data_IF_324628342447
#
_entry.id   IF_324628342447
#
_cell.length_a   1.000
_cell.length_b   1.000
_cell.length_c   1.000
_cell.angle_alpha   90.00
_cell.angle_beta   90.00
_cell.angle_gamma   90.00
#
_symmetry.space_group_name_H-M   'P 1'
#
loop_
_entity.id
_entity.type
_entity.pdbx_description
1 polymer ?
#
# COMPACT_ATOMS: atom_id res chain seq x y z
N UNK A 1 70.27 -30.59 20.73
CA UNK A 1 69.25 -31.70 21.03
C UNK A 1 68.78 -31.42 22.22
N UNK A 2 67.38 -31.16 22.73
CA UNK A 2 66.35 -30.66 21.93
C UNK A 2 65.23 -29.71 23.21
N UNK A 3 64.91 -28.38 22.14
CA UNK A 3 63.65 -28.09 22.38
C UNK A 3 62.51 -28.71 22.85
N UNK A 4 61.71 -28.30 23.99
CA UNK A 4 60.03 -28.71 24.33
C UNK A 4 59.54 -28.33 25.41
N UNK A 5 59.21 -26.86 25.53
CA UNK A 5 58.14 -26.36 26.45
C UNK A 5 57.21 -25.62 25.52
N UNK A 6 56.34 -26.05 25.17
CA UNK A 6 54.79 -25.62 24.79
C UNK A 6 53.80 -24.23 25.13
N UNK A 7 53.63 -23.87 23.95
CA UNK A 7 52.96 -22.52 23.64
C UNK A 7 51.43 -23.12 23.91
N UNK A 8 50.50 -21.94 24.45
CA UNK A 8 49.28 -21.80 24.54
C UNK A 8 49.50 -20.87 23.75
N UNK A 9 48.70 -20.66 22.16
CA UNK A 9 47.90 -19.99 21.55
C UNK A 9 46.77 -19.96 22.29
N UNK A 10 46.02 -18.77 22.96
CA UNK A 10 44.82 -18.76 22.72
C UNK A 10 44.77 -17.63 21.75
N UNK A 11 43.55 -18.73 20.86
CA UNK A 11 43.00 -18.47 19.90
C UNK A 11 41.02 -17.23 20.19
N UNK A 12 41.52 -16.30 20.41
CA UNK A 12 40.05 -15.12 20.44
C UNK A 12 39.68 -15.42 19.45
N UNK A 13 38.85 -16.16 18.99
CA UNK A 13 37.72 -16.42 18.40
C UNK A 13 36.71 -15.04 17.85
N UNK A 14 37.24 -14.05 17.32
CA UNK A 14 36.26 -13.45 16.63
C UNK A 14 35.13 -13.79 15.81
N UNK A 15 34.04 -13.90 16.75
CA UNK A 15 32.87 -14.14 16.27
C UNK A 15 32.22 -12.87 15.20
N UNK A 16 32.69 -12.62 14.30
CA UNK A 16 31.64 -11.69 13.12
C UNK A 16 30.59 -12.50 13.03
N UNK A 17 29.34 -11.84 14.07
CA UNK A 17 28.20 -11.57 14.02
C UNK A 17 28.06 -10.93 12.86
N UNK A 18 27.84 -11.41 11.45
CA UNK A 18 27.36 -10.93 10.53
C UNK A 18 25.93 -10.10 10.63
N UNK A 19 25.61 -9.23 10.60
CA UNK A 19 24.46 -8.04 10.70
C UNK A 19 24.15 -8.18 9.26
N UNK A 20 23.50 -9.38 8.61
CA UNK A 20 22.81 -9.22 7.24
C UNK A 20 21.80 -7.84 7.21
N UNK A 21 22.43 -6.95 6.88
CA UNK A 21 21.36 -5.46 6.64
C UNK A 21 20.67 -6.08 5.47
N UNK A 22 19.39 -6.17 5.79
CA UNK A 22 18.40 -6.14 5.12
C UNK A 22 18.11 -5.01 4.76
N UNK A 23 18.68 -5.13 3.14
CA UNK A 23 18.63 -3.75 3.12
C UNK A 23 16.72 -3.21 2.15
N UNK A 24 16.26 -3.40 2.83
CA UNK A 24 14.51 -3.12 2.46
C UNK A 24 14.42 -1.98 1.56
N UNK A 25 14.57 -2.24 0.19
CA UNK A 25 14.06 -0.97 -0.33
C UNK A 25 12.76 -0.76 -0.73
N UNK A 26 12.39 0.12 -0.17
CA UNK A 26 11.09 0.46 -0.13
C UNK A 26 10.67 0.17 -1.54
N UNK A 27 9.90 -0.29 -2.12
CA UNK A 27 9.60 -0.71 -3.67
C UNK A 27 9.10 0.66 -4.10
N UNK A 28 8.93 1.11 -5.15
CA UNK A 28 8.19 2.20 -5.58
C UNK A 28 6.63 1.80 -6.64
N UNK A 29 5.85 2.06 -6.12
CA UNK A 29 4.79 1.91 -6.79
C UNK A 29 4.04 2.87 -7.63
N UNK A 30 3.71 2.78 -8.29
CA UNK A 30 3.47 4.11 -9.67
C UNK A 30 1.57 3.98 -9.88
N UNK A 31 1.04 4.86 -9.82
CA UNK A 31 -0.72 4.30 -9.61
C UNK A 31 -0.96 3.66 -11.34
N UNK A 32 -1.87 2.75 -11.21
CA UNK A 32 -2.27 2.39 -12.70
C UNK A 32 -2.91 3.15 -13.59
N UNK A 33 -3.07 4.71 -13.31
CA UNK A 33 -4.21 5.40 -14.25
C UNK A 33 -2.44 5.90 -14.97
N UNK A 34 -1.55 6.50 -14.23
CA UNK A 34 -0.28 6.59 -15.25
C UNK A 34 0.40 5.62 -15.82
N UNK A 35 0.31 4.57 -15.91
CA UNK A 35 1.03 3.34 -16.88
C UNK A 35 0.23 2.84 -17.99
N UNK A 36 0.23 2.99 -18.96
CA UNK A 36 -0.82 2.94 -20.08
C UNK A 36 0.15 1.49 -20.42
N UNK A 37 -0.50 0.26 -19.72
CA UNK A 37 -0.61 -1.20 -20.05
C UNK A 37 -1.73 -1.94 -20.21
N UNK A 38 -2.02 -2.99 -20.82
CA UNK A 38 -3.14 -3.56 -21.44
C UNK A 38 -3.82 -4.55 -20.32
N UNK A 39 -3.75 -4.61 -18.77
CA UNK A 39 -4.18 -5.61 -18.09
C UNK A 39 -4.43 -4.63 -16.92
N UNK A 40 -5.81 -4.46 -17.26
CA UNK A 40 -6.76 -4.12 -16.37
C UNK A 40 -7.29 -4.62 -15.52
N UNK A 41 -7.08 -6.12 -15.16
CA UNK A 41 -8.14 -6.65 -14.14
C UNK A 41 -7.12 -7.75 -13.75
N UNK A 42 -6.99 -8.62 -12.30
CA UNK A 42 -6.51 -9.59 -11.76
C UNK A 42 -8.18 -10.79 -11.52
N UNK A 43 -7.86 -12.04 -12.31
CA UNK A 43 -8.89 -12.95 -12.30
C UNK A 43 -10.45 -12.29 -12.98
N UNK A 44 -10.14 -11.04 -13.86
CA UNK A 44 -11.73 -10.06 -14.74
C UNK A 44 -12.22 -9.84 -12.80
N UNK A 45 -11.45 -9.86 -11.99
CA UNK A 45 -12.45 -9.72 -10.98
C UNK A 45 -11.75 -7.87 -10.44
N UNK A 46 -10.63 -8.12 -10.07
CA UNK A 46 -9.84 -7.18 -9.19
C UNK A 46 -8.98 -5.98 -10.04
N UNK A 47 -9.51 -4.70 -10.10
CA UNK A 47 -8.86 -3.83 -11.36
C UNK A 47 -7.78 -3.48 -10.76
N UNK A 48 -6.79 -3.44 -11.52
CA UNK A 48 -5.18 -3.15 -11.27
C UNK A 48 -5.04 -1.51 -11.10
N UNK A 49 -4.51 -1.14 -9.93
CA UNK A 49 -4.13 -0.01 -8.76
C UNK A 49 -3.11 0.21 -9.01
N UNK A 50 -1.83 -0.24 -8.56
CA UNK A 50 -0.59 0.19 -8.63
C UNK A 50 0.37 -0.91 -9.62
N UNK A 51 1.60 -0.19 -9.77
CA UNK A 51 2.76 -1.15 -10.68
C UNK A 51 3.85 -0.72 -9.57
N UNK A 52 4.30 -1.73 -9.29
CA UNK A 52 5.68 -1.45 -8.71
C UNK A 52 6.71 -2.11 -9.26
N UNK A 53 8.23 -2.94 -8.80
CA UNK A 53 9.12 -2.68 -9.37
C UNK A 53 8.65 -4.02 -9.99
N UNK A 54 8.98 -5.56 -9.06
CA UNK A 54 8.08 -7.01 -9.48
C UNK A 54 6.96 -7.31 -9.42
N UNK A 55 5.72 -6.56 -8.92
CA UNK A 55 4.46 -6.63 -8.49
C UNK A 55 3.59 -5.58 -8.75
N UNK A 56 2.22 -6.07 -9.24
CA UNK A 56 1.23 -5.48 -9.68
C UNK A 56 0.29 -5.67 -8.41
N UNK A 57 -0.41 -4.11 -8.35
CA UNK A 57 -1.19 -4.35 -6.95
C UNK A 57 -2.76 -3.77 -7.36
N UNK A 58 -3.75 -4.97 -6.99
CA UNK A 58 -5.08 -5.00 -7.72
C UNK A 58 -5.90 -4.65 -6.46
N UNK A 59 -7.25 -3.77 -6.48
CA UNK A 59 -7.70 -3.85 -5.68
C UNK A 59 -8.91 -4.81 -5.50
N UNK A 60 -9.39 -5.51 -4.29
CA UNK A 60 -10.35 -5.89 -4.03
C UNK A 60 -12.04 -5.02 -3.69
N UNK A 61 -12.80 -4.58 -4.52
CA UNK A 61 -14.14 -3.67 -4.54
C UNK A 61 -15.35 -4.88 -3.64
N UNK A 62 -14.83 -5.17 -3.13
CA UNK A 62 -15.93 -6.02 -1.95
C UNK A 62 -15.58 -6.29 -0.90
N UNK A 63 -14.51 -5.93 -0.42
CA UNK A 63 -13.87 -5.44 0.55
C UNK A 63 -13.70 -3.75 1.20
N UNK A 64 -14.38 -3.12 0.13
CA UNK A 64 -14.15 -1.89 0.60
C UNK A 64 -15.51 -1.27 1.71
N UNK A 65 -14.68 -0.57 2.59
CA UNK A 65 -15.67 -0.15 3.24
C UNK A 65 -15.27 1.32 3.79
N UNK A 66 -16.31 2.22 4.35
CA UNK A 66 -16.69 3.37 5.00
C UNK A 66 -16.62 3.46 6.30
N UNK A 67 -16.73 3.36 7.36
CA UNK A 67 -17.21 3.74 8.92
C UNK A 67 -17.20 5.24 9.15
N UNK A 68 -18.62 5.61 9.28
CA UNK A 68 -18.64 6.86 10.18
C UNK A 68 -18.72 8.28 9.28
N UNK A 69 -19.13 7.97 8.23
CA UNK A 69 -19.21 8.44 7.16
C UNK A 69 -19.52 10.03 7.60
N UNK A 70 -20.55 10.05 7.96
CA UNK A 70 -21.45 11.85 8.12
C UNK A 70 -20.11 12.36 9.75
N UNK A 71 -19.28 11.58 9.76
CA UNK A 71 -18.55 12.14 10.92
C UNK A 71 -17.59 13.11 11.04
N UNK A 72 -16.39 13.83 11.91
CA UNK A 72 -15.40 14.79 11.19
C UNK A 72 -14.42 14.01 11.23
N UNK A 73 -14.72 12.49 11.28
CA UNK A 73 -13.66 11.68 11.38
C UNK A 73 -14.25 10.58 10.94
N UNK A 74 -13.70 10.23 9.74
CA UNK A 74 -14.23 8.93 8.98
C UNK A 74 -12.88 7.79 8.95
N UNK A 75 -13.07 6.57 9.19
CA UNK A 75 -12.42 5.70 8.49
C UNK A 75 -13.05 5.23 7.25
N UNK A 76 -11.61 4.59 6.06
CA UNK A 76 -11.80 4.20 4.90
C UNK A 76 -10.94 2.60 4.98
N UNK A 77 -11.18 1.38 4.19
CA UNK A 77 -10.97 0.50 4.02
C UNK A 77 -11.19 -0.31 3.18
N UNK A 78 -10.22 -1.07 2.69
CA UNK A 78 -10.06 -2.03 1.72
C UNK A 78 -9.01 -2.81 1.35
N UNK A 79 -9.22 -4.11 0.99
CA UNK A 79 -8.03 -5.27 0.36
C UNK A 79 -7.63 -4.72 -0.80
N UNK A 80 -6.35 -4.99 -0.76
CA UNK A 80 -5.62 -5.46 -2.02
C UNK A 80 -4.62 -6.20 -2.24
N UNK A 81 -4.48 -6.90 -3.07
CA UNK A 81 -3.75 -8.04 -3.71
C UNK A 81 -1.96 -7.89 -4.36
N UNK A 82 -1.26 -8.00 -4.14
CA UNK A 82 -0.14 -8.65 -4.99
C UNK A 82 0.09 -9.16 -5.30
N UNK A 83 0.38 -9.17 -6.66
CA UNK A 83 0.75 -10.41 -7.81
C UNK A 83 2.21 -10.09 -8.40
N UNK A 84 2.53 -11.22 -8.71
CA UNK A 84 4.21 -10.82 -9.64
C UNK A 84 3.93 -10.59 -10.85
N UNK A 85 4.56 -9.48 -11.76
CA UNK A 85 4.00 -9.04 -13.32
C UNK A 85 4.26 -10.21 -13.91
N UNK A 86 3.32 -10.42 -15.04
CA UNK A 86 3.13 -11.31 -16.10
C UNK A 86 2.62 -12.55 -15.76
N UNK A 87 2.55 -12.57 -14.13
CA UNK A 87 0.82 -13.50 -13.66
C UNK A 87 -0.03 -13.37 -14.20
N UNK A 88 -0.76 -13.98 -15.32
CA UNK A 88 -2.00 -13.69 -16.02
C UNK A 88 -3.51 -14.13 -15.01
N UNK A 89 -3.23 -14.07 -13.38
CA UNK A 89 -4.22 -14.66 -12.69
C UNK A 89 -4.08 -16.25 -12.61
N UNK A 90 -2.87 -16.69 -13.03
CA UNK A 90 -2.22 -18.34 -12.71
C UNK A 90 -1.58 -18.47 -11.61
N UNK A 91 -1.26 -17.39 -11.03
CA UNK A 91 -1.37 -17.84 -8.90
C UNK A 91 -2.38 -18.32 -8.63
N UNK A 92 -2.90 -19.28 -7.37
CA UNK A 92 -4.08 -19.22 -6.30
C UNK A 92 -4.34 -18.28 -5.57
N UNK A 93 -5.57 -17.77 -5.40
CA UNK A 93 -5.41 -16.71 -4.40
C UNK A 93 -5.11 -16.57 -3.22
N UNK A 94 -4.69 -17.78 -2.49
CA UNK A 94 -4.32 -17.78 -1.12
C UNK A 94 -2.97 -18.10 -1.15
N UNK A 95 -2.10 -17.98 -2.32
CA UNK A 95 -0.61 -17.52 -2.51
C UNK A 95 -0.58 -15.93 -2.72
N UNK A 96 -1.63 -15.22 -2.90
CA UNK A 96 -1.39 -13.90 -3.35
C UNK A 96 -0.91 -13.34 -1.78
N UNK A 97 0.10 -12.11 -2.12
CA UNK A 97 0.26 -11.43 -0.89
C UNK A 97 -1.12 -10.11 -0.78
N UNK A 98 -1.67 -10.76 0.61
CA UNK A 98 -2.55 -9.94 0.95
C UNK A 98 -2.24 -8.52 1.54
N UNK A 99 -2.77 -7.04 1.88
CA UNK A 99 -2.73 -6.17 2.24
C UNK A 99 -3.88 -5.43 2.62
N UNK A 100 -4.10 -5.73 4.10
CA UNK A 100 -5.69 -4.24 4.70
C UNK A 100 -4.84 -2.79 4.43
N UNK A 101 -5.40 -2.19 3.84
CA UNK A 101 -5.18 -0.56 3.80
C UNK A 101 -6.07 0.10 4.65
N UNK A 102 -6.21 1.16 5.79
CA UNK A 102 -6.89 1.81 6.47
C UNK A 102 -6.37 3.16 6.01
N UNK A 103 -6.88 4.09 5.70
CA UNK A 103 -7.20 5.60 5.59
C UNK A 103 -8.28 6.00 6.96
N UNK A 104 -7.34 6.81 7.77
CA UNK A 104 -8.14 7.56 8.15
C UNK A 104 -8.35 8.90 7.99
N UNK A 105 -9.56 9.56 7.84
CA UNK A 105 -9.48 11.23 7.23
C UNK A 105 -10.04 11.93 8.25
N UNK A 106 -9.96 13.16 8.32
CA UNK A 106 -10.64 14.11 9.26
C UNK A 106 -10.69 15.66 8.72
N UNK A 107 -11.73 16.42 8.74
CA UNK A 107 -12.15 17.79 8.36
C UNK A 107 -11.08 18.46 9.03
N UNK A 108 -10.57 19.36 8.27
CA UNK A 108 -9.78 20.46 9.00
C UNK A 108 -10.32 21.59 8.72
N UNK A 109 -10.04 23.03 8.46
CA UNK A 109 -11.02 24.53 8.67
C UNK A 109 -11.03 24.78 6.97
N UNK A 110 -9.96 24.01 6.25
CA UNK A 110 -9.61 24.70 4.65
C UNK A 110 -9.84 23.25 3.83
N UNK A 111 -9.34 22.19 4.79
CA UNK A 111 -9.53 20.91 3.77
C UNK A 111 -9.52 19.52 4.22
N UNK A 112 -9.95 18.70 3.29
CA UNK A 112 -9.74 16.99 4.21
C UNK A 112 -8.49 16.10 4.26
N UNK A 113 -8.00 16.09 5.02
CA UNK A 113 -6.48 15.34 5.36
C UNK A 113 -7.10 14.29 5.42
N UNK A 114 -6.24 13.50 4.39
CA UNK A 114 -6.74 11.94 4.39
C UNK A 114 -4.93 11.20 4.67
N UNK A 115 -5.02 10.51 5.57
CA UNK A 115 -4.12 9.50 6.33
C UNK A 115 -4.11 7.98 6.38
N UNK A 116 -2.97 7.59 5.44
CA UNK A 116 -2.69 5.81 5.53
C UNK A 116 -2.65 6.12 6.85
N UNK A 117 -3.41 5.00 7.98
CA UNK A 117 -3.31 4.94 9.70
C UNK A 117 -2.69 3.34 9.47
N UNK A 118 -2.97 2.43 8.86
CA UNK A 118 -2.47 1.28 8.96
C UNK A 118 -2.26 0.60 7.31
N UNK A 119 -1.28 -0.44 6.92
CA UNK A 119 -1.03 -1.02 5.95
C UNK A 119 -0.71 -2.32 6.63
N UNK A 120 -1.64 -3.54 6.59
CA UNK A 120 -1.53 -5.09 7.39
C UNK A 120 -1.25 -5.65 6.46
N UNK A 121 -0.67 -6.52 6.29
CA UNK A 121 0.04 -7.95 5.11
C UNK A 121 -0.30 -8.83 5.67
N UNK A 122 -0.68 -10.19 5.29
CA UNK A 122 -1.44 -11.51 5.50
C UNK A 122 -0.51 -12.41 6.35
N UNK A 123 0.78 -11.81 7.11
CA UNK A 123 0.81 -11.99 8.43
C UNK A 123 0.30 -11.55 9.33
N UNK A 124 -0.25 -10.48 9.38
CA UNK A 124 -1.03 -9.41 10.38
C UNK A 124 0.38 -8.39 10.84
N UNK A 125 1.38 -8.40 10.18
CA UNK A 125 2.22 -7.45 10.43
C UNK A 125 2.04 -5.88 9.75
N UNK A 126 1.99 -4.72 10.86
CA UNK A 126 1.94 -3.64 10.05
C UNK A 126 3.61 -3.06 9.44
N UNK A 127 3.13 -2.95 7.98
CA UNK A 127 3.84 -2.61 7.38
C UNK A 127 4.08 -1.12 6.72
N UNK A 128 3.18 -0.23 7.07
CA UNK A 128 2.28 0.91 6.88
C UNK A 128 3.65 2.00 6.49
N UNK A 129 4.94 1.69 7.51
CA UNK A 129 6.24 2.80 6.97
C UNK A 129 6.80 2.25 6.02
N UNK A 130 7.18 0.95 5.63
CA UNK A 130 7.45 0.17 4.55
C UNK A 130 6.91 1.05 3.16
N UNK A 131 5.70 0.62 3.18
CA UNK A 131 4.84 0.82 2.09
C UNK A 131 4.30 2.60 1.60
N UNK A 132 4.76 3.51 2.60
CA UNK A 132 3.95 4.67 2.29
C UNK A 132 5.12 5.38 2.07
N UNK A 133 6.59 5.27 2.87
CA UNK A 133 7.51 6.10 2.66
C UNK A 133 7.96 6.81 0.84
N UNK A 134 7.71 6.17 0.15
CA UNK A 134 8.28 6.53 -1.54
C UNK A 134 6.18 6.32 -2.34
N UNK A 135 5.30 6.14 -1.93
CA UNK A 135 4.51 5.59 -2.17
C UNK A 135 3.39 6.73 -2.50
N UNK A 136 3.10 7.88 -1.97
CA UNK A 136 2.08 8.99 -1.58
C UNK A 136 0.94 8.67 -2.79
N UNK A 137 1.24 8.66 -3.88
CA UNK A 137 1.03 9.34 -4.96
C UNK A 137 -0.02 7.73 -5.17
N UNK A 138 0.69 6.54 -4.93
CA UNK A 138 -0.52 5.37 -4.96
C UNK A 138 -1.68 5.45 -3.75
N UNK A 139 -0.85 5.63 -2.94
CA UNK A 139 -2.25 5.54 -1.58
C UNK A 139 -3.53 6.83 -2.03
N UNK A 140 -2.82 8.18 -2.25
CA UNK A 140 -3.97 9.17 -2.74
C UNK A 140 -4.85 8.34 -3.81
N UNK A 141 -4.14 7.57 -4.88
CA UNK A 141 -4.97 7.34 -6.22
C UNK A 141 -5.75 5.98 -5.50
N UNK A 142 -5.29 5.29 -4.68
CA UNK A 142 -6.02 4.09 -3.99
C UNK A 142 -7.08 4.45 -3.41
N UNK A 143 -6.86 6.03 -2.32
CA UNK A 143 -7.87 6.58 -1.93
C UNK A 143 -9.37 6.74 -2.40
N UNK A 144 -8.95 7.58 -3.61
CA UNK A 144 -10.22 8.12 -3.89
C UNK A 144 -10.75 7.04 -5.33
N UNK A 145 -10.06 5.73 -5.31
CA UNK A 145 -10.36 4.49 -5.92
C UNK A 145 -11.54 4.09 -5.07
N UNK A 146 -11.31 3.93 -3.39
CA UNK A 146 -11.99 3.55 -2.35
C UNK A 146 -13.22 4.11 -2.44
N UNK A 147 -13.31 5.41 -2.34
CA UNK A 147 -14.52 6.31 -2.43
C UNK A 147 -15.27 6.28 -3.28
N UNK A 148 -14.87 6.08 -5.09
CA UNK A 148 -15.62 5.91 -6.02
C UNK A 148 -16.35 4.58 -5.53
N UNK A 149 -15.78 3.50 -4.77
CA UNK A 149 -16.70 2.27 -4.71
C UNK A 149 -17.59 2.58 -3.73
N UNK A 150 -17.29 2.58 -2.13
CA UNK A 150 -17.93 3.06 -1.20
C UNK A 150 -19.31 3.56 -1.05
N UNK A 151 -19.24 4.49 -2.02
CA UNK A 151 -20.01 6.47 -2.89
C UNK A 151 -20.15 7.27 -2.04
N UNK A 152 -19.98 8.63 -2.24
CA UNK A 152 -19.92 9.89 -1.92
C UNK A 152 -20.48 9.89 -0.63
N UNK A 153 -20.32 9.72 0.26
CA UNK A 153 -20.52 10.58 1.46
C UNK A 153 -20.96 12.38 1.38
N UNK A 154 -21.83 13.37 1.25
CA UNK A 154 -22.04 14.68 1.14
C UNK A 154 -20.68 14.93 1.47
N UNK A 155 -19.72 14.73 2.39
CA UNK A 155 -18.40 15.16 3.23
C UNK A 155 -17.71 15.37 2.05
N UNK A 156 -17.30 14.22 0.90
CA UNK A 156 -16.61 14.37 -0.44
C UNK A 156 -16.51 15.29 -1.61
N UNK A 157 -17.87 15.89 -1.53
CA UNK A 157 -17.95 16.88 -2.79
C UNK A 157 -17.65 18.14 -2.89
N UNK A 158 -17.16 18.59 -1.33
CA UNK A 158 -16.75 20.15 -1.19
C UNK A 158 -15.59 20.70 -1.29
N UNK A 159 -14.48 19.85 -1.82
CA UNK A 159 -13.45 20.67 -2.32
C UNK A 159 -13.06 20.69 -3.67
N UNK A 160 -14.07 20.02 -4.39
CA UNK A 160 -13.81 20.39 -5.95
C UNK A 160 -14.71 20.96 -7.07
N UNK A 161 -15.80 22.10 -6.31
CA UNK A 161 -16.24 22.93 -7.03
C UNK A 161 -15.53 24.35 -6.89
N UNK A 162 -14.51 24.45 -7.11
CA UNK A 162 -13.24 25.67 -7.36
C UNK A 162 -12.89 25.95 -8.85
N UNK A 163 -13.33 25.38 -9.63
CA UNK A 163 -13.82 25.78 -11.30
C UNK A 163 -14.49 25.55 -12.32
N UNK A 164 -15.98 26.06 -12.90
CA UNK A 164 -16.65 25.42 -13.58
C UNK A 164 -18.32 25.31 -13.72
N UNK A 165 -18.46 26.54 -13.83
CA UNK A 165 -19.89 26.73 -14.31
C UNK A 165 -21.27 26.80 -13.79
N UNK A 166 -21.75 27.42 -13.10
CA UNK A 166 -23.48 27.36 -12.35
C UNK A 166 -23.97 27.27 -13.62
N UNK A 167 -24.98 25.95 -13.61
CA UNK A 167 -25.75 25.26 -14.14
C UNK A 167 -26.99 26.24 -13.74
N UNK A 168 -27.60 27.07 -14.91
CA UNK A 168 -28.89 27.84 -14.16
C UNK A 168 -30.27 26.52 -14.22
N UNK A 169 -30.96 25.72 -13.71
CA UNK A 169 -32.21 25.43 -14.03
C UNK A 169 -33.15 26.26 -13.95
N UNK A 170 -34.11 25.53 -15.45
CA UNK A 170 -34.90 26.09 -16.15
C UNK A 170 -36.12 26.17 -14.82
#
# INVERSE_FOLDING_TARGET
MKLKKAGILLAVGLTILGTSMVSVYAATITPAGSASTAQAFLYDQYPLIGVGDASEYYLDPSSCYVSNADSSVSALGCTIYSAAKGNDGNVPMDDLEKYTVLFTTYTSVYDRVVNVNSVINSKGQNVTKDMVTNNAAFFDSLFWKVVAITGPTDVWKTNNAGSGEAVTAE
#
